data_IF_585294536115
#
_entry.id   IF_585294536115
#
_cell.length_a   1.000
_cell.length_b   1.000
_cell.length_c   1.000
_cell.angle_alpha   90.00
_cell.angle_beta   90.00
_cell.angle_gamma   90.00
#
_symmetry.space_group_name_H-M   'P 1'
#
loop_
_entity.id
_entity.type
_entity.pdbx_description
1 polymer ?
#
# COMPACT_ATOMS: atom_id res chain seq x y z
N UNK A 1 -38.02 54.64 15.80
CA UNK A 1 -38.58 54.33 14.20
C UNK A 1 -38.27 52.72 14.05
N UNK A 2 -38.72 51.57 14.27
CA UNK A 2 -39.30 49.93 13.41
C UNK A 2 -37.90 49.18 13.87
N UNK A 3 -37.33 48.83 14.15
CA UNK A 3 -38.46 47.16 14.50
C UNK A 3 -38.47 46.51 13.21
N UNK A 4 -38.23 45.78 12.62
CA UNK A 4 -38.18 44.63 12.18
C UNK A 4 -37.87 43.47 12.69
N UNK A 5 -38.56 42.93 13.15
CA UNK A 5 -38.54 41.17 13.22
C UNK A 5 -39.16 40.86 11.93
N UNK A 6 -38.66 39.53 11.04
CA UNK A 6 -38.44 38.88 10.00
C UNK A 6 -38.43 37.19 10.26
N UNK A 7 -39.41 37.01 10.77
CA UNK A 7 -39.18 35.21 10.97
C UNK A 7 -38.81 35.03 9.50
N UNK A 8 -37.50 34.11 9.37
CA UNK A 8 -37.75 32.79 8.49
C UNK A 8 -37.74 31.68 8.94
N UNK A 9 -38.81 30.98 9.75
CA UNK A 9 -38.54 29.88 9.74
C UNK A 9 -38.34 29.00 8.18
N UNK A 10 -37.65 28.19 8.11
CA UNK A 10 -38.26 26.82 7.56
C UNK A 10 -36.45 25.81 7.06
N UNK A 11 -36.62 24.56 7.43
CA UNK A 11 -35.45 23.61 6.36
C UNK A 11 -34.16 23.88 6.91
N UNK A 12 -33.69 22.99 7.56
CA UNK A 12 -33.11 21.79 8.00
C UNK A 12 -32.47 21.46 6.63
N UNK A 13 -30.31 22.16 6.50
CA UNK A 13 -29.62 20.93 6.55
C UNK A 13 -28.59 21.39 7.59
N UNK A 14 -28.52 20.40 8.65
CA UNK A 14 -27.49 20.65 9.39
C UNK A 14 -26.22 20.77 9.19
N UNK A 15 -25.14 21.43 8.64
CA UNK A 15 -23.70 21.63 8.85
C UNK A 15 -23.28 21.79 10.25
N UNK A 16 -22.76 21.31 11.22
CA UNK A 16 -21.86 21.09 12.34
C UNK A 16 -21.51 19.88 12.73
N UNK A 17 -20.07 19.59 12.22
CA UNK A 17 -19.56 19.24 13.47
C UNK A 17 -19.85 17.36 13.79
N UNK A 18 -19.21 16.71 13.13
CA UNK A 18 -18.66 15.38 13.97
C UNK A 18 -17.50 15.23 12.53
N UNK A 19 -16.41 15.34 12.64
CA UNK A 19 -15.08 14.74 12.20
C UNK A 19 -15.15 13.12 12.74
N UNK A 20 -15.99 12.56 11.92
CA UNK A 20 -16.08 11.09 12.26
C UNK A 20 -14.31 10.51 12.76
N UNK A 21 -14.70 10.23 14.29
CA UNK A 21 -13.91 9.66 15.17
C UNK A 21 -12.63 8.71 14.61
N UNK A 22 -11.90 9.27 13.35
CA UNK A 22 -10.53 8.39 13.40
C UNK A 22 -9.77 7.92 14.48
N UNK A 23 -10.55 7.03 15.46
CA UNK A 23 -10.08 6.51 16.52
C UNK A 23 -8.21 6.24 16.17
N UNK A 24 -7.82 6.52 16.94
CA UNK A 24 -6.44 6.53 17.15
C UNK A 24 -5.57 5.64 18.04
N UNK A 25 -5.99 4.41 16.60
CA UNK A 25 -5.74 2.97 17.36
C UNK A 25 -5.65 2.17 16.52
N UNK A 26 -6.09 1.55 15.29
CA UNK A 26 -6.05 1.00 14.25
C UNK A 26 -4.28 0.68 13.97
N UNK A 27 -3.43 0.54 14.73
CA UNK A 27 -2.13 -0.25 14.77
C UNK A 27 -2.62 -1.60 13.96
N UNK A 28 -2.98 -1.39 12.76
CA UNK A 28 -2.78 -2.30 11.79
C UNK A 28 -2.09 -3.69 12.58
N UNK A 29 -3.03 -4.75 13.21
CA UNK A 29 -1.68 -5.54 13.48
C UNK A 29 -0.78 -6.17 12.57
N UNK A 30 0.49 -5.59 12.73
CA UNK A 30 1.71 -6.59 11.40
C UNK A 30 1.60 -7.60 12.45
N UNK A 31 0.79 -8.60 11.90
CA UNK A 31 1.13 -9.61 11.77
C UNK A 31 2.25 -9.98 11.34
N UNK A 32 3.24 -10.47 12.01
CA UNK A 32 4.12 -11.27 11.80
C UNK A 32 4.04 -12.52 10.48
N UNK A 33 4.03 -12.20 9.21
CA UNK A 33 3.09 -12.96 8.34
C UNK A 33 4.44 -14.00 8.45
N UNK A 34 4.67 -15.06 8.36
CA UNK A 34 5.67 -16.72 8.99
C UNK A 34 6.47 -16.55 7.46
N UNK A 35 7.37 -16.43 7.18
CA UNK A 35 8.05 -16.28 6.15
C UNK A 35 7.41 -18.14 5.17
N UNK A 36 7.11 -18.71 5.92
CA UNK A 36 6.74 -19.99 5.19
C UNK A 36 5.05 -19.83 4.64
N UNK A 37 4.41 -18.56 5.18
CA UNK A 37 3.10 -18.53 4.87
C UNK A 37 2.84 -18.31 3.20
N UNK A 38 2.33 -19.11 2.48
CA UNK A 38 2.01 -18.33 1.21
C UNK A 38 0.58 -17.53 1.37
N UNK A 39 0.56 -16.81 0.11
CA UNK A 39 -0.47 -16.30 -0.38
C UNK A 39 -1.08 -16.99 -0.55
N UNK A 40 -2.90 -16.23 -0.35
CA UNK A 40 -3.84 -16.30 -0.85
C UNK A 40 -3.75 -16.08 -2.73
N UNK A 41 -4.03 -16.94 -3.76
CA UNK A 41 -4.64 -16.36 -4.50
C UNK A 41 -5.33 -14.96 -5.09
N UNK A 42 -5.90 -14.48 -4.01
CA UNK A 42 -6.45 -13.26 -4.08
C UNK A 42 -5.56 -12.26 -3.99
N UNK A 43 -4.50 -12.70 -2.70
CA UNK A 43 -3.63 -11.95 -2.11
C UNK A 43 -2.51 -11.81 -3.55
N UNK A 44 -2.05 -13.21 -4.11
CA UNK A 44 -1.54 -12.73 -5.26
C UNK A 44 -1.98 -12.03 -6.31
N UNK A 45 -3.10 -11.73 -6.68
CA UNK A 45 -3.75 -10.71 -7.25
C UNK A 45 -3.70 -9.52 -7.36
N UNK A 46 -4.13 -9.34 -5.95
CA UNK A 46 -3.50 -7.94 -4.80
C UNK A 46 -2.30 -7.59 -5.73
N UNK A 47 -1.20 -8.21 -5.09
CA UNK A 47 0.04 -8.19 -5.24
C UNK A 47 0.99 -7.52 -6.63
N UNK A 48 0.11 -8.20 -7.61
CA UNK A 48 0.41 -7.93 -9.12
C UNK A 48 -0.08 -6.68 -9.34
N UNK A 49 -1.07 -6.52 -8.86
CA UNK A 49 -1.75 -4.89 -9.34
C UNK A 49 -0.45 -3.76 -8.73
N UNK A 50 -0.13 -4.17 -7.19
CA UNK A 50 0.76 -3.30 -6.57
C UNK A 50 2.13 -2.76 -7.40
N UNK A 51 2.46 -4.20 -7.75
CA UNK A 51 3.88 -3.94 -8.28
C UNK A 51 3.72 -3.43 -10.01
N UNK A 52 2.60 -4.04 -10.68
CA UNK A 52 2.61 -2.73 -11.88
C UNK A 52 2.11 -1.46 -11.49
N UNK A 53 1.30 -0.93 -10.64
CA UNK A 53 1.43 0.31 -9.89
C UNK A 53 3.06 1.04 -9.78
N UNK A 54 3.47 0.39 -9.27
CA UNK A 54 4.96 0.74 -9.00
C UNK A 54 5.39 1.10 -9.97
N UNK A 55 5.87 -0.66 -10.47
CA UNK A 55 6.60 -0.46 -12.00
C UNK A 55 6.58 1.11 -12.66
N UNK A 56 4.76 1.27 -12.61
CA UNK A 56 4.76 2.43 -13.45
C UNK A 56 5.17 4.27 -13.02
N UNK A 57 5.47 4.30 -11.41
CA UNK A 57 5.69 5.10 -11.05
C UNK A 57 6.67 5.44 -11.09
N UNK A 58 7.91 4.70 -11.30
CA UNK A 58 9.45 4.01 -11.34
C UNK A 58 9.47 4.09 -12.76
N UNK A 59 8.91 4.20 -13.26
CA UNK A 59 9.14 4.84 -14.80
C UNK A 59 9.28 6.14 -15.28
N UNK A 60 8.50 6.91 -14.52
CA UNK A 60 7.77 8.13 -14.44
C UNK A 60 8.93 8.92 -13.11
N UNK A 61 10.04 7.95 -12.87
CA UNK A 61 10.51 8.72 -11.78
C UNK A 61 12.10 8.38 -12.33
N UNK A 62 12.00 7.97 -13.52
CA UNK A 62 13.42 8.05 -13.99
C UNK A 62 14.18 6.36 -13.95
N UNK A 63 13.89 5.70 -13.13
CA UNK A 63 14.11 4.43 -12.33
C UNK A 63 13.21 3.31 -13.06
N UNK A 64 13.38 2.82 -14.04
CA UNK A 64 12.49 1.50 -14.97
C UNK A 64 13.21 0.56 -14.11
N UNK A 65 12.45 -0.68 -13.73
CA UNK A 65 13.31 -1.72 -13.20
C UNK A 65 13.69 -2.57 -14.43
N UNK A 66 14.33 -3.39 -14.55
CA UNK A 66 14.79 -4.26 -15.46
C UNK A 66 14.91 -5.38 -15.73
N UNK A 67 14.43 -6.04 -16.59
CA UNK A 67 14.13 -7.46 -16.80
C UNK A 67 13.99 -8.52 -15.69
N UNK A 68 15.06 -8.46 -14.99
CA UNK A 68 15.67 -9.53 -13.85
C UNK A 68 15.19 -8.99 -13.09
N UNK A 69 15.14 -7.70 -12.48
CA UNK A 69 14.17 -7.49 -11.56
C UNK A 69 12.25 -7.90 -11.57
N UNK A 70 12.01 -7.61 -12.69
CA UNK A 70 10.70 -8.10 -13.36
C UNK A 70 10.31 -9.55 -13.09
N UNK A 71 10.97 -9.75 -13.61
CA UNK A 71 10.89 -11.78 -13.41
C UNK A 71 11.06 -12.11 -11.93
N UNK A 72 12.17 -11.12 -11.02
CA UNK A 72 12.16 -11.63 -10.03
C UNK A 72 10.81 -11.21 -9.13
N UNK A 73 9.97 -10.57 -9.10
CA UNK A 73 8.56 -10.50 -8.56
C UNK A 73 7.60 -11.48 -9.48
N UNK A 74 7.65 -11.59 -10.77
CA UNK A 74 7.31 -12.63 -11.32
C UNK A 74 7.64 -14.18 -10.72
N UNK A 75 8.25 -14.20 -10.30
CA UNK A 75 8.44 -15.74 -9.21
C UNK A 75 8.07 -15.47 -8.01
N UNK A 76 8.00 -14.60 -7.43
CA UNK A 76 7.34 -14.43 -6.10
C UNK A 76 5.69 -14.78 -6.27
N UNK A 77 5.14 -13.65 -7.39
CA UNK A 77 3.85 -14.18 -7.36
C UNK A 77 3.38 -15.56 -7.76
N UNK A 78 4.30 -15.72 -8.76
CA UNK A 78 3.57 -17.84 -9.21
C UNK A 78 4.27 -18.55 -7.86
N UNK A 79 5.09 -18.18 -7.06
CA UNK A 79 5.47 -19.14 -5.98
C UNK A 79 4.64 -18.81 -4.82
N UNK A 80 3.78 -17.48 -4.80
CA UNK A 80 3.08 -17.32 -4.02
C UNK A 80 3.46 -16.89 -2.28
N UNK A 81 4.73 -16.19 -2.65
CA UNK A 81 6.19 -15.82 -1.54
C UNK A 81 5.28 -15.03 -0.42
N UNK A 82 4.79 -15.23 0.66
CA UNK A 82 4.77 -14.10 1.94
C UNK A 82 5.79 -13.12 1.44
N UNK A 83 5.11 -11.77 1.71
CA UNK A 83 6.02 -10.12 1.87
C UNK A 83 7.36 -10.47 2.46
N UNK A 84 6.85 -11.28 3.69
CA UNK A 84 8.44 -11.20 4.36
C UNK A 84 9.13 -11.91 3.67
N UNK A 85 9.07 -13.30 2.93
CA UNK A 85 9.97 -14.10 2.14
C UNK A 85 10.59 -13.33 0.92
N UNK A 86 9.83 -12.75 0.27
CA UNK A 86 10.41 -11.86 -0.37
C UNK A 86 11.52 -10.68 -0.27
N UNK A 87 11.43 -10.20 1.18
CA UNK A 87 12.20 -9.22 1.44
C UNK A 87 13.15 -9.83 1.68
N UNK A 88 13.31 -10.92 2.29
CA UNK A 88 14.56 -11.47 3.30
C UNK A 88 15.39 -11.96 1.66
N UNK A 89 14.65 -12.59 0.76
CA UNK A 89 15.00 -12.89 -0.60
C UNK A 89 16.04 -11.40 -0.98
N UNK A 90 15.33 -10.55 -1.54
CA UNK A 90 15.92 -9.35 -1.80
C UNK A 90 17.08 -8.32 -1.15
N UNK A 91 17.08 -8.68 0.71
CA UNK A 91 17.88 -8.41 1.02
C UNK A 91 19.53 -9.39 0.98
N UNK A 92 19.37 -10.29 0.71
CA UNK A 92 20.21 -11.29 0.59
C UNK A 92 21.18 -11.07 -0.71
N UNK A 93 19.62 -11.19 -1.51
CA UNK A 93 20.06 -10.89 -2.96
C UNK A 93 21.35 -9.46 -3.05
N UNK A 94 21.04 -8.06 -2.69
CA UNK A 94 21.79 -6.78 -2.28
C UNK A 94 23.06 -7.42 -1.40
N UNK A 95 22.72 -7.73 -0.67
CA UNK A 95 24.35 -7.99 0.43
C UNK A 95 25.48 -9.06 -0.66
N UNK A 96 25.07 -10.08 -0.93
CA UNK A 96 25.85 -10.38 -1.98
C UNK A 96 26.15 -9.73 -3.31
N UNK A 97 25.43 -9.13 -3.87
CA UNK A 97 25.95 -8.13 -5.10
C UNK A 97 26.61 -7.27 -4.50
N UNK A 98 26.66 -6.31 -3.34
CA UNK A 98 27.53 -5.48 -2.91
C UNK A 98 29.12 -5.86 -2.21
N UNK A 99 29.12 -7.36 -2.46
CA UNK A 99 30.46 -8.19 -2.18
C UNK A 99 31.41 -7.80 -3.28
N UNK A 100 30.85 -7.82 -4.39
CA UNK A 100 32.07 -8.30 -5.76
C UNK A 100 32.12 -6.50 -6.24
N UNK A 101 32.01 -5.61 -5.70
CA UNK A 101 32.38 -4.41 -5.80
C UNK A 101 33.51 -3.56 -4.91
N UNK A 102 34.79 -4.55 -4.90
CA UNK A 102 35.76 -4.36 -4.46
C UNK A 102 36.88 -4.25 -5.00
#
# INVERSE_FOLDING_TARGET
>A
MRSYHADLHSADTGLHGEYCCLSPGARLKSGMANKDELLTPEQVEVARKRRLEAQHLQLIEGNPLDAEDIAMFEMFERERWSHERCRQYIIEQALASKSQDK
#
